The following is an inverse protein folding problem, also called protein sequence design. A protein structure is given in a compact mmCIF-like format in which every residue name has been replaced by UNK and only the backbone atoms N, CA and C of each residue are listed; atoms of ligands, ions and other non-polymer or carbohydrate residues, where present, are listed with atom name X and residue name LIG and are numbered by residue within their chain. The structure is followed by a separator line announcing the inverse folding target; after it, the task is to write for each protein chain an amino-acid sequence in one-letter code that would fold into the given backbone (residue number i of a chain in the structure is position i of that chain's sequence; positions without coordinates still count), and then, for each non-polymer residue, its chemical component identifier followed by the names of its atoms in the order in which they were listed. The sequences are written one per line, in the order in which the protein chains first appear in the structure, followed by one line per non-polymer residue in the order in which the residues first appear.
data_IF_895133882086
#
_entry.id   IF_895133882086
#
_cell.length_a   1.000
_cell.length_b   1.000
_cell.length_c   1.000
_cell.angle_alpha   90.00
_cell.angle_beta   90.00
_cell.angle_gamma   90.00
#
_symmetry.space_group_name_H-M   'P 1'
#
loop_
_entity.id
_entity.type
_entity.pdbx_description
1 polymer ?
#
# COMPACT_ATOMS: atom_id res chain seq x y z
N UNK A 1 3.51 0.68 2.69
CA UNK A 1 4.31 0.46 3.31
C UNK A 1 4.92 -0.98 3.34
N UNK A 2 5.57 -1.65 2.94
CA UNK A 2 5.70 -3.42 2.96
C UNK A 2 7.07 -3.24 3.30
N UNK A 3 7.74 -4.48 4.00
CA UNK A 3 9.21 -4.65 4.24
C UNK A 3 9.61 -5.80 2.77
N UNK A 4 9.82 -4.94 1.31
CA UNK A 4 9.63 -5.95 0.16
C UNK A 4 8.67 -6.34 -0.20
N UNK A 5 8.47 -6.99 -1.75
CA UNK A 5 7.33 -7.17 -2.01
C UNK A 5 6.05 -6.23 -3.12
N UNK A 6 6.72 -4.98 -2.92
CA UNK A 6 6.40 -3.78 -3.49
C UNK A 6 7.27 -3.98 -5.07
N UNK A 7 6.32 -3.74 -5.74
CA UNK A 7 6.53 -3.24 -7.70
C UNK A 7 5.34 -3.62 -8.62
N UNK A 8 6.15 -2.96 -9.77
CA UNK A 8 4.91 -2.35 -10.49
C UNK A 8 3.43 -3.04 -10.41
N UNK A 9 3.71 -4.33 -10.99
CA UNK A 9 2.64 -5.05 -11.08
C UNK A 9 1.95 -5.78 -9.79
N UNK A 10 2.35 -5.79 -8.64
CA UNK A 10 1.60 -5.74 -7.52
C UNK A 10 0.92 -4.48 -6.45
N UNK A 11 1.57 -3.72 -7.23
CA UNK A 11 1.10 -1.96 -6.68
C UNK A 11 -0.03 -1.79 -7.84
N UNK A 12 -0.02 -2.43 -8.57
CA UNK A 12 -1.52 -2.13 -9.94
C UNK A 12 -2.35 -2.80 -9.05
N UNK A 13 -1.95 -4.46 -9.11
CA UNK A 13 -2.74 -5.30 -8.09
C UNK A 13 -4.03 -4.51 -6.98
N UNK A 14 -2.73 -3.88 -5.74
CA UNK A 14 -3.23 -3.16 -4.83
C UNK A 14 -3.95 -1.88 -4.79
N UNK A 15 -3.43 -1.45 -6.30
CA UNK A 15 -4.44 -0.27 -6.57
C UNK A 15 -5.75 -0.13 -6.64
N UNK A 16 -6.00 -1.33 -7.61
CA UNK A 16 -7.14 -1.78 -7.99
C UNK A 16 -8.05 -2.02 -6.87
N UNK A 17 -7.62 -3.26 -5.89
CA UNK A 17 -8.39 -3.56 -4.72
C UNK A 17 -8.74 -2.55 -4.03
N UNK A 18 -7.75 -1.58 -3.64
CA UNK A 18 -8.16 -0.30 -2.66
C UNK A 18 -9.27 0.47 -3.65
N UNK A 19 -9.16 0.53 -4.54
CA UNK A 19 -10.66 1.67 -5.61
C UNK A 19 -11.55 1.02 -5.35
N UNK A 20 -11.82 -0.34 -5.44
CA UNK A 20 -12.89 -1.38 -5.49
C UNK A 20 -13.49 -0.81 -3.31
N UNK A 21 -12.80 -1.26 -3.25
CA UNK A 21 -13.01 -1.23 -1.45
C UNK A 21 -13.29 0.68 -1.14
N UNK A 22 -12.92 1.69 -1.68
CA UNK A 22 -13.03 2.41 -1.50
C UNK A 22 -14.42 3.42 -1.86
N UNK A 23 -14.46 2.66 -3.30
CA UNK A 23 -15.71 3.51 -3.86
C UNK A 23 -17.27 2.30 -3.41
N UNK A 24 -16.42 1.58 -2.72
CA UNK A 24 -17.76 0.09 -2.37
C UNK A 24 -18.36 0.58 -1.08
N UNK A 25 -17.28 1.32 -0.04
CA UNK A 25 -17.62 1.49 1.37
C UNK A 25 -17.53 2.91 1.86
N UNK A 26 -16.90 4.03 0.84
CA UNK A 26 -16.81 5.15 1.03
C UNK A 26 -17.49 6.16 0.07
N UNK A 27 -17.90 5.95 -0.68
CA UNK A 27 -18.32 6.60 -2.02
C UNK A 27 -17.10 7.60 -2.49
N UNK A 28 -15.67 6.91 -2.63
CA UNK A 28 -14.90 7.87 -3.39
C UNK A 28 -14.57 6.84 -4.54
N UNK A 29 -14.17 8.10 -5.40
CA UNK A 29 -13.66 7.44 -7.40
C UNK A 29 -12.39 6.91 -7.04
N UNK A 30 -11.69 6.39 -8.26
CA UNK A 30 -10.73 5.80 -8.06
C UNK A 30 -9.80 6.60 -8.84
N UNK A 31 -10.29 7.55 -9.44
CA UNK A 31 -9.74 9.07 -9.89
C UNK A 31 -9.28 9.96 -9.16
N UNK A 32 -9.60 9.68 -7.82
CA UNK A 32 -9.80 11.16 -6.66
C UNK A 32 -8.90 11.19 -5.47
N UNK A 33 -7.80 9.99 -5.50
CA UNK A 33 -6.89 9.82 -4.64
C UNK A 33 -5.37 9.23 -5.35
N UNK A 34 -4.50 9.24 -4.73
CA UNK A 34 -3.21 8.48 -4.80
C UNK A 34 -3.17 7.62 -3.80
N UNK A 35 -2.05 6.49 -3.94
CA UNK A 35 -1.69 5.77 -2.79
C UNK A 35 -0.26 5.51 -3.45
N UNK A 36 0.75 5.92 -2.01
CA UNK A 36 2.04 5.77 -2.12
C UNK A 36 2.59 4.25 -1.72
N UNK A 37 3.04 3.94 -2.29
CA UNK A 37 3.44 2.41 -2.31
C UNK A 37 5.36 2.72 -1.79
N UNK A 38 5.63 2.65 -0.32
CA UNK A 38 6.99 2.33 0.06
C UNK A 38 7.28 1.17 0.42
N UNK A 39 8.31 0.15 -0.51
CA UNK A 39 9.04 -0.40 -0.52
C UNK A 39 10.70 -0.67 0.54
N UNK A 40 10.20 -0.66 1.64
CA UNK A 40 11.49 -0.78 2.84
C UNK A 40 12.21 -1.48 2.92
N UNK A 41 13.24 -1.48 3.56
CA UNK A 41 13.81 -2.63 3.91
C UNK A 41 14.17 -2.68 5.69
N UNK A 42 13.92 -4.02 5.97
CA UNK A 42 13.24 -4.64 7.80
C UNK A 42 14.38 -3.36 8.46
N UNK A 43 15.28 -2.97 7.81
CA UNK A 43 16.03 -2.56 9.08
C UNK A 43 15.74 -0.84 9.56
N UNK A 44 14.58 -0.38 8.40
CA UNK A 44 14.29 1.00 8.47
C UNK A 44 12.77 0.75 9.52
N UNK A 45 12.55 -0.35 9.63
CA UNK A 45 11.36 -0.31 10.44
C UNK A 45 11.52 -0.86 11.52
N UNK A 46 11.10 -0.30 12.52
CA UNK A 46 10.33 -0.70 14.05
C UNK A 46 9.58 -1.29 14.67
N UNK A 47 9.89 -2.21 15.57
CA UNK A 47 8.68 -3.08 15.42
C UNK A 47 9.28 -4.07 17.64
N UNK A 48 8.39 -3.65 18.18
CA UNK A 48 8.64 -4.34 19.09
C UNK A 48 10.38 -4.13 20.40
N UNK A 49 10.78 -2.88 20.06
CA UNK A 49 11.76 -2.56 20.95
C UNK A 49 13.32 -2.78 20.04
N UNK A 50 12.67 -3.33 18.87
CA UNK A 50 13.76 -3.91 17.53
C UNK A 50 13.78 -3.03 16.33
N UNK A 51 14.39 -3.52 14.92
CA UNK A 51 13.70 -3.77 13.88
C UNK A 51 13.64 -4.91 13.44
N UNK A 52 12.68 -4.93 12.19
CA UNK A 52 12.79 -6.34 11.49
C UNK A 52 13.79 -6.64 11.16
#
# INVERSE_FOLDING_TARGET
MSIGGLGPGVNGKLSAALADILEAKLSVSASRFYVKFDDVQGYNVGFNGTTF
#
